data_IF_594752845698
#
_entry.id   IF_594752845698
#
_cell.length_a   1.000
_cell.length_b   1.000
_cell.length_c   1.000
_cell.angle_alpha   90.00
_cell.angle_beta   90.00
_cell.angle_gamma   90.00
#
_symmetry.space_group_name_H-M   'P 1'
#
loop_
_entity.id
_entity.type
_entity.pdbx_description
1 polymer ?
#
# COMPACT_ATOMS: atom_id res chain seq x y z
N UNK A 1 -13.85 -15.62 -31.67
CA UNK A 1 -15.62 -15.58 -32.22
C UNK A 1 -16.27 -15.30 -30.33
N UNK A 2 -16.10 -14.48 -29.71
CA UNK A 2 -16.48 -12.76 -30.07
C UNK A 2 -17.60 -13.28 -29.25
N UNK A 3 -18.45 -12.01 -28.53
CA UNK A 3 -17.29 -11.11 -27.97
C UNK A 3 -18.32 -10.65 -26.87
N UNK A 4 -17.72 -9.24 -26.27
CA UNK A 4 -18.56 -8.35 -25.74
C UNK A 4 -19.94 -8.44 -24.71
N UNK A 5 -20.09 -7.82 -23.77
CA UNK A 5 -20.72 -7.24 -22.66
C UNK A 5 -20.22 -7.12 -21.36
N UNK A 6 -19.26 -6.30 -21.07
CA UNK A 6 -18.47 -4.81 -20.29
C UNK A 6 -18.14 -3.63 -21.22
N UNK A 7 -19.19 -3.21 -20.90
CA UNK A 7 -19.12 -1.73 -21.55
C UNK A 7 -20.74 -0.88 -21.31
N UNK A 8 -20.97 0.07 -20.85
CA UNK A 8 -21.89 1.04 -20.79
C UNK A 8 -22.24 0.77 -19.19
N UNK A 9 -22.15 1.02 -18.06
CA UNK A 9 -22.26 2.63 -17.64
C UNK A 9 -21.29 2.94 -16.72
N UNK A 10 -20.75 3.99 -17.55
CA UNK A 10 -19.80 5.24 -16.89
C UNK A 10 -19.69 5.96 -18.22
N UNK A 11 -20.51 7.11 -17.88
CA UNK A 11 -20.61 8.49 -18.36
C UNK A 11 -21.85 8.94 -17.94
N UNK A 12 -21.71 9.86 -16.95
CA UNK A 12 -22.16 11.17 -16.45
C UNK A 12 -21.75 12.00 -14.90
N UNK A 13 -21.21 12.77 -15.59
CA UNK A 13 -20.18 13.75 -14.23
C UNK A 13 -21.36 14.45 -13.62
N UNK A 14 -21.62 14.22 -12.57
CA UNK A 14 -22.40 15.26 -11.83
C UNK A 14 -21.49 15.76 -10.08
N UNK A 15 -20.84 16.65 -11.08
CA UNK A 15 -20.48 17.48 -9.53
C UNK A 15 -21.24 18.07 -9.18
N UNK A 16 -21.55 17.92 -7.69
CA UNK A 16 -22.14 18.67 -6.70
C UNK A 16 -23.46 17.84 -6.18
N UNK A 17 -23.28 16.70 -5.46
CA UNK A 17 -24.12 15.61 -4.82
C UNK A 17 -23.35 15.93 -3.65
N UNK A 18 -23.61 16.99 -2.38
CA UNK A 18 -23.57 16.59 -1.13
C UNK A 18 -24.17 15.55 -0.92
N UNK A 19 -23.52 14.40 -0.31
CA UNK A 19 -24.33 13.07 0.60
C UNK A 19 -24.89 13.89 1.36
N UNK A 20 -26.10 14.44 1.53
CA UNK A 20 -26.88 14.33 2.77
C UNK A 20 -27.28 13.30 3.17
N UNK A 21 -26.39 12.51 4.71
CA UNK A 21 -27.05 11.25 5.08
C UNK A 21 -28.41 12.01 5.82
N UNK A 22 -29.11 10.26 5.32
CA UNK A 22 -30.66 10.08 5.88
C UNK A 22 -30.30 10.60 7.61
N UNK A 23 -31.57 11.10 8.03
CA UNK A 23 -31.56 10.85 9.79
C UNK A 23 -31.78 9.46 10.40
N UNK A 24 -31.54 8.23 9.61
CA UNK A 24 -31.44 7.35 10.05
C UNK A 24 -30.25 6.76 10.99
N UNK A 25 -28.80 7.78 11.07
CA UNK A 25 -27.90 8.02 11.68
C UNK A 25 -28.07 7.85 13.43
N UNK A 26 -29.18 8.88 13.59
CA UNK A 26 -29.65 9.00 14.41
C UNK A 26 -30.44 8.42 15.18
N UNK A 27 -31.04 6.99 15.05
CA UNK A 27 -32.10 6.59 15.28
C UNK A 27 -32.07 5.13 15.80
N UNK A 28 -30.49 4.57 15.60
CA UNK A 28 -29.83 3.37 15.90
C UNK A 28 -28.96 3.10 16.94
N UNK A 29 -29.13 4.20 17.63
CA UNK A 29 -28.28 3.90 19.23
C UNK A 29 -29.12 3.81 20.03
N UNK A 30 -29.85 2.63 20.47
CA UNK A 30 -30.62 2.31 21.72
C UNK A 30 -30.70 0.84 21.48
N UNK A 31 -30.04 0.40 22.16
CA UNK A 31 -29.93 -0.67 23.31
C UNK A 31 -28.31 -1.08 23.88
N UNK A 32 -28.87 -0.74 25.25
CA UNK A 32 -27.70 -0.94 26.36
C UNK A 32 -28.05 -1.95 27.42
N UNK A 33 -27.40 -2.90 27.05
CA UNK A 33 -27.36 -4.06 28.38
C UNK A 33 -26.83 -3.48 29.88
N UNK A 34 -26.84 -2.91 30.67
CA UNK A 34 -26.49 -2.71 31.90
C UNK A 34 -25.72 -3.78 32.93
N UNK A 35 -25.51 -4.61 32.14
CA UNK A 35 -25.12 -5.98 33.13
C UNK A 35 -23.92 -6.78 32.74
N UNK A 36 -22.53 -5.60 32.26
CA UNK A 36 -21.20 -6.67 32.70
C UNK A 36 -20.36 -5.77 32.86
N UNK A 37 -19.17 -6.12 33.58
CA UNK A 37 -18.30 -4.88 33.71
C UNK A 37 -17.39 -4.76 32.08
N UNK A 38 -17.42 -3.51 31.84
CA UNK A 38 -17.83 -3.03 30.11
C UNK A 38 -16.46 -3.39 29.57
N UNK A 39 -15.56 -4.61 29.38
CA UNK A 39 -15.01 -4.58 28.34
C UNK A 39 -15.37 -3.61 27.37
N UNK A 40 -14.12 -2.56 26.91
CA UNK A 40 -14.55 -1.46 25.67
C UNK A 40 -15.21 -2.69 24.37
N UNK A 41 -16.29 -2.79 24.05
CA UNK A 41 -16.78 -3.46 22.65
C UNK A 41 -15.25 -3.30 21.66
N UNK A 42 -15.16 -4.56 21.07
CA UNK A 42 -13.86 -4.80 20.21
C UNK A 42 -14.22 -4.16 18.88
N UNK A 43 -15.16 -3.36 18.43
CA UNK A 43 -15.27 -2.24 17.25
C UNK A 43 -14.92 -1.29 17.74
N UNK A 44 -14.80 -0.43 18.69
CA UNK A 44 -14.66 0.50 19.42
C UNK A 44 -12.77 0.84 19.04
N UNK A 45 -12.52 -0.71 20.17
CA UNK A 45 -10.71 -0.96 20.22
C UNK A 45 -10.39 -0.67 18.53
N UNK A 46 -11.10 -1.96 17.23
CA UNK A 46 -10.68 -1.60 15.98
C UNK A 46 -11.02 -0.38 15.36
N UNK A 47 -11.87 0.58 15.65
CA UNK A 47 -11.90 2.14 15.14
C UNK A 47 -11.04 2.95 16.06
N UNK A 48 -9.79 2.67 16.88
CA UNK A 48 -8.88 3.75 17.28
C UNK A 48 -8.11 2.77 16.85
N UNK A 49 -7.60 1.87 16.90
CA UNK A 49 -6.42 1.14 15.85
C UNK A 49 -6.28 1.52 14.70
N UNK A 50 -7.30 1.57 13.86
CA UNK A 50 -7.63 1.99 12.43
C UNK A 50 -7.09 3.84 12.42
N UNK A 51 -7.41 4.34 13.46
CA UNK A 51 -7.20 5.81 13.52
C UNK A 51 -5.47 5.94 13.64
N UNK A 52 -5.14 5.32 15.06
CA UNK A 52 -3.41 5.14 15.02
C UNK A 52 -2.62 4.58 13.63
N UNK A 53 -3.54 4.15 12.83
CA UNK A 53 -2.12 3.27 11.30
C UNK A 53 -3.00 4.30 10.76
N UNK A 54 -3.55 5.25 10.33
CA UNK A 54 -3.73 6.00 9.45
C UNK A 54 -3.39 7.64 10.18
N UNK A 55 -3.27 7.55 11.57
CA UNK A 55 -2.07 8.32 11.80
C UNK A 55 -0.66 8.50 11.73
N UNK A 56 -0.21 7.26 11.40
CA UNK A 56 1.43 7.25 11.72
C UNK A 56 1.89 8.08 10.38
N UNK A 57 2.38 8.95 10.74
CA UNK A 57 3.40 10.03 10.10
C UNK A 57 2.91 11.15 9.26
N UNK A 58 1.42 11.31 9.68
CA UNK A 58 0.57 12.30 9.36
C UNK A 58 1.00 13.43 10.25
N UNK A 59 1.18 14.36 8.97
CA UNK A 59 1.78 16.28 9.85
C UNK A 59 0.21 16.93 9.38
N UNK A 60 -0.27 17.60 10.62
CA UNK A 60 -1.14 18.26 10.80
C UNK A 60 -2.41 18.58 9.85
N UNK A 61 -3.67 18.29 9.90
CA UNK A 61 -4.31 17.54 11.21
C UNK A 61 -4.27 16.12 11.34
N UNK A 62 -4.23 16.00 12.43
CA UNK A 62 -4.37 13.73 12.97
C UNK A 62 -5.93 13.86 12.78
N UNK A 63 -5.90 12.49 12.08
CA UNK A 63 -7.45 12.06 11.98
C UNK A 63 -7.79 12.10 14.42
N UNK A 64 -8.97 12.58 14.46
CA UNK A 64 -9.51 12.63 15.57
C UNK A 64 -10.49 12.67 15.44
N UNK A 65 -11.58 12.79 16.60
CA UNK A 65 -13.43 12.76 16.13
C UNK A 65 -13.62 13.81 16.08
N UNK A 66 -13.42 15.12 15.91
CA UNK A 66 -13.61 16.00 15.55
C UNK A 66 -13.56 16.28 14.01
N UNK A 67 -12.47 15.40 13.22
CA UNK A 67 -12.25 15.40 11.96
C UNK A 67 -12.88 14.56 11.48
N UNK A 68 -13.21 13.53 12.25
CA UNK A 68 -14.27 12.29 11.60
C UNK A 68 -15.30 12.78 11.52
N UNK A 69 -16.18 13.59 12.41
CA UNK A 69 -17.42 13.82 12.93
C UNK A 69 -17.56 15.41 11.29
N UNK A 70 -16.31 15.61 10.78
CA UNK A 70 -16.13 16.60 9.79
C UNK A 70 -16.24 16.40 8.19
N UNK A 71 -15.59 14.76 8.27
CA UNK A 71 -15.39 13.83 7.33
C UNK A 71 -16.84 13.34 6.95
N UNK A 72 -17.39 12.98 7.81
CA UNK A 72 -18.24 11.58 8.11
C UNK A 72 -19.75 12.50 8.09
N UNK A 73 -20.15 14.16 7.76
CA UNK A 73 -20.88 14.79 8.01
C UNK A 73 -22.04 14.48 9.51
N UNK A 74 -21.28 14.28 10.47
CA UNK A 74 -22.22 13.85 11.94
C UNK A 74 -21.67 15.24 12.81
N UNK A 75 -22.79 16.01 12.45
CA UNK A 75 -23.47 16.82 13.49
C UNK A 75 -22.30 16.80 15.09
N UNK A 76 -22.34 15.14 15.67
CA UNK A 76 -22.22 15.77 17.30
C UNK A 76 -20.79 15.03 17.29
N UNK A 77 -19.48 16.00 17.64
CA UNK A 77 -18.48 15.63 17.80
C UNK A 77 -18.20 14.83 18.84
N UNK A 78 -19.19 15.06 20.09
CA UNK A 78 -18.75 14.53 21.46
C UNK A 78 -19.49 12.51 21.20
N UNK A 79 -20.15 12.42 20.00
CA UNK A 79 -20.61 11.08 19.75
C UNK A 79 -19.43 10.43 19.34
N UNK A 80 -18.68 11.03 18.52
CA UNK A 80 -17.58 10.35 18.00
C UNK A 80 -16.60 9.99 18.88
N UNK A 81 -16.39 11.07 19.95
CA UNK A 81 -15.33 10.51 20.30
C UNK A 81 -15.87 9.69 22.05
N UNK A 82 -17.15 9.61 21.91
CA UNK A 82 -17.45 8.27 23.14
C UNK A 82 -17.60 7.20 22.00
N UNK A 83 -17.95 7.08 20.87
CA UNK A 83 -17.35 5.57 20.22
C UNK A 83 -15.98 5.42 20.27
N UNK A 84 -15.10 6.72 20.01
CA UNK A 84 -13.69 6.35 19.81
C UNK A 84 -13.12 6.20 21.73
N UNK A 85 -13.74 6.52 22.68
CA UNK A 85 -13.24 6.25 23.88
C UNK A 85 -14.20 4.92 24.28
N UNK A 86 -15.19 4.33 23.96
CA UNK A 86 -15.56 2.87 24.15
C UNK A 86 -17.01 3.29 24.88
N UNK A 87 -17.49 4.18 25.05
CA UNK A 87 -18.67 4.64 25.75
C UNK A 87 -19.90 4.38 25.07
N UNK A 88 -19.83 4.71 23.85
CA UNK A 88 -20.94 4.28 22.84
C UNK A 88 -20.64 3.01 21.89
N UNK A 89 -21.29 2.35 21.44
CA UNK A 89 -21.36 1.26 20.18
C UNK A 89 -21.53 2.13 19.08
N UNK A 90 -21.23 1.70 17.78
CA UNK A 90 -21.06 2.84 16.57
C UNK A 90 -21.96 1.76 15.97
N UNK A 91 -22.81 2.63 15.34
CA UNK A 91 -23.77 2.01 14.17
C UNK A 91 -23.28 1.29 13.34
N UNK A 92 -23.77 0.22 12.25
CA UNK A 92 -23.52 -0.39 11.28
C UNK A 92 -23.29 0.39 9.84
N UNK A 93 -23.96 1.45 9.83
CA UNK A 93 -23.72 2.49 8.89
C UNK A 93 -22.62 3.49 8.95
N UNK A 94 -22.37 4.04 10.22
CA UNK A 94 -21.40 4.71 10.76
C UNK A 94 -19.82 4.17 10.78
N UNK A 95 -20.06 2.63 10.84
CA UNK A 95 -18.82 1.63 10.44
C UNK A 95 -18.72 1.10 9.28
N UNK A 96 -19.80 1.28 8.30
CA UNK A 96 -19.47 1.23 6.65
C UNK A 96 -19.07 2.97 6.40
N UNK A 97 -19.63 4.16 6.42
CA UNK A 97 -18.94 4.98 6.25
C UNK A 97 -17.71 5.30 6.62
N UNK A 98 -16.82 5.19 7.67
CA UNK A 98 -16.01 5.05 8.37
C UNK A 98 -14.78 4.62 6.95
N UNK A 99 -15.09 3.18 7.10
CA UNK A 99 -14.44 1.99 6.27
C UNK A 99 -14.11 2.63 4.77
N UNK A 100 -15.70 3.13 4.60
CA UNK A 100 -15.33 3.63 2.74
C UNK A 100 -14.47 4.68 2.69
N UNK A 101 -14.80 5.52 3.90
CA UNK A 101 -14.16 6.59 3.76
C UNK A 101 -12.25 7.22 3.71
N UNK A 102 -12.05 5.98 5.13
CA UNK A 102 -10.91 5.54 4.89
C UNK A 102 -10.02 4.85 4.50
N UNK A 103 -10.71 3.74 3.80
CA UNK A 103 -9.98 3.17 3.40
C UNK A 103 -9.61 1.94 4.04
N UNK A 104 -10.56 1.72 4.97
CA UNK A 104 -10.59 0.55 6.03
C UNK A 104 -11.20 -0.70 5.33
N UNK A 105 -10.73 -2.19 5.54
CA UNK A 105 -11.74 -3.35 5.37
C UNK A 105 -12.67 -3.25 6.60
N UNK A 106 -14.23 -3.25 5.97
CA UNK A 106 -15.05 -3.17 6.47
C UNK A 106 -15.10 -4.77 7.03
N UNK A 107 -14.83 -5.72 7.03
CA UNK A 107 -15.27 -6.95 7.75
C UNK A 107 -14.14 -7.04 9.16
N UNK A 108 -12.98 -6.84 8.20
CA UNK A 108 -12.31 -6.68 9.54
C UNK A 108 -12.48 -5.61 10.59
N UNK A 109 -13.23 -4.72 10.56
CA UNK A 109 -13.78 -3.55 11.12
C UNK A 109 -15.01 -3.69 12.48
N UNK A 110 -15.23 -4.82 11.79
CA UNK A 110 -17.01 -5.50 12.10
C UNK A 110 -16.43 -6.69 12.77
N UNK A 111 -15.59 -7.67 12.55
CA UNK A 111 -15.61 -9.42 12.36
C UNK A 111 -14.06 -9.40 13.40
N UNK A 112 -13.27 -8.48 12.57
CA UNK A 112 -11.74 -8.93 13.12
C UNK A 112 -11.07 -9.83 12.57
N UNK A 113 -11.76 -10.57 11.11
CA UNK A 113 -11.32 -11.07 9.92
C UNK A 113 -10.39 -10.33 9.15
N UNK A 114 -9.11 -10.57 8.64
CA UNK A 114 -8.02 -10.78 7.56
C UNK A 114 -7.27 -9.29 8.86
N UNK A 115 -6.74 -8.39 7.69
CA UNK A 115 -6.00 -7.27 8.58
C UNK A 115 -6.86 -5.50 8.17
N UNK A 116 -6.49 -4.70 8.69
CA UNK A 116 -7.26 -3.44 8.52
C UNK A 116 -7.19 -3.02 7.13
N UNK A 117 -6.24 -2.97 6.19
CA UNK A 117 -5.72 -2.67 4.63
C UNK A 117 -5.71 -3.95 3.72
N UNK A 118 -6.00 -5.27 4.16
CA UNK A 118 -6.18 -6.52 3.23
C UNK A 118 -6.45 -6.25 1.80
N UNK A 119 -7.34 -5.23 1.43
CA UNK A 119 -8.41 -4.99 0.34
C UNK A 119 -7.22 -4.27 -0.61
N UNK A 120 -6.05 -3.81 -0.17
CA UNK A 120 -5.10 -2.50 -0.95
C UNK A 120 -4.45 -3.62 -1.48
N UNK A 121 -3.67 -4.93 -0.86
CA UNK A 121 -2.62 -5.91 -0.89
C UNK A 121 -3.12 -6.50 -2.83
N UNK A 122 -2.44 -6.70 -3.43
CA UNK A 122 -2.29 -6.98 -4.70
C UNK A 122 -1.29 -8.35 -4.70
N UNK A 123 -1.33 -9.56 -5.31
CA UNK A 123 -0.57 -10.23 -5.23
C UNK A 123 -0.77 -10.66 -6.63
N UNK A 124 0.95 -10.90 -7.05
CA UNK A 124 1.23 -11.28 -8.18
C UNK A 124 2.94 -12.01 -8.82
N UNK A 125 2.62 -12.87 -9.56
CA UNK A 125 4.05 -13.39 -9.48
C UNK A 125 5.17 -12.87 -10.53
N UNK A 126 4.52 -11.89 -11.20
CA UNK A 126 5.62 -11.09 -12.18
C UNK A 126 5.23 -9.50 -11.82
N UNK A 127 6.36 -8.98 -11.74
CA UNK A 127 6.26 -7.30 -11.26
C UNK A 127 5.87 -6.54 -12.08
N UNK A 128 6.13 -6.81 -13.84
CA UNK A 128 4.93 -6.03 -14.89
C UNK A 128 3.51 -6.36 -14.78
N UNK A 129 3.38 -6.44 -13.97
CA UNK A 129 1.85 -6.51 -13.68
C UNK A 129 1.31 -5.14 -12.81
N UNK A 130 2.65 -4.49 -12.12
CA UNK A 130 2.49 -3.24 -11.91
C UNK A 130 2.15 -2.28 -12.56
N UNK A 131 3.20 -2.49 -13.85
CA UNK A 131 2.69 -1.39 -14.76
C UNK A 131 1.45 -1.16 -15.40
N UNK A 132 0.60 -2.24 -15.64
CA UNK A 132 -1.02 -1.78 -15.85
C UNK A 132 -1.58 -1.43 -14.49
N UNK A 133 -1.67 -1.60 -13.02
CA UNK A 133 -2.24 -1.47 -11.95
C UNK A 133 -1.60 0.45 -12.05
N UNK A 134 -0.29 0.79 -12.03
CA UNK A 134 0.15 2.13 -12.32
C UNK A 134 -0.45 2.85 -12.98
N UNK A 135 -1.04 2.29 -14.56
CA UNK A 135 -1.62 2.95 -15.83
C UNK A 135 -2.93 3.69 -15.49
N UNK A 136 -3.91 2.35 -15.06
CA UNK A 136 -4.95 2.38 -14.32
C UNK A 136 -5.02 3.60 -13.06
N UNK A 137 -4.41 3.19 -11.88
CA UNK A 137 -4.49 3.75 -10.66
C UNK A 137 -4.15 5.34 -10.40
N UNK A 138 -2.50 5.45 -11.41
CA UNK A 138 -2.08 6.80 -11.37
C UNK A 138 -1.72 7.71 -10.39
N UNK A 139 -0.91 6.83 -10.05
CA UNK A 139 -0.43 7.54 -8.65
C UNK A 139 -0.03 8.69 -8.09
N UNK A 140 -0.01 9.52 -7.78
CA UNK A 140 0.89 10.60 -7.35
C UNK A 140 2.30 10.04 -6.59
N UNK A 141 2.97 9.06 -5.78
CA UNK A 141 3.99 8.81 -5.08
C UNK A 141 3.60 7.08 -5.33
N UNK A 142 5.02 6.95 -5.55
CA UNK A 142 5.24 5.33 -6.17
C UNK A 142 6.32 4.94 -4.93
N UNK A 143 6.79 4.05 -3.76
CA UNK A 143 7.20 3.33 -3.23
C UNK A 143 7.84 2.08 -3.75
N UNK A 144 9.46 1.88 -3.63
CA UNK A 144 9.86 0.55 -3.97
C UNK A 144 10.36 0.25 -2.57
N UNK A 145 9.69 -0.33 -2.41
CA UNK A 145 10.20 -0.65 -0.67
C UNK A 145 10.93 -2.64 -0.47
N UNK A 146 12.36 -2.59 0.41
CA UNK A 146 12.52 -3.96 0.61
C UNK A 146 13.00 -3.95 2.15
N UNK A 147 12.49 -5.00 2.23
CA UNK A 147 13.23 -5.44 3.95
C UNK A 147 14.47 -5.63 3.91
N UNK A 148 15.40 -5.31 5.22
CA UNK A 148 16.80 -5.53 5.53
C UNK A 148 16.81 -6.58 5.90
N UNK A 149 16.60 -7.72 4.79
CA UNK A 149 17.18 -8.91 5.05
C UNK A 149 18.07 -9.79 3.64
N UNK A 150 18.65 -11.04 3.54
CA UNK A 150 19.64 -10.60 2.89
C UNK A 150 18.94 -11.05 1.03
N UNK A 151 18.16 -11.45 1.25
CA UNK A 151 17.26 -12.00 -0.02
C UNK A 151 16.77 -10.14 -0.40
N UNK A 152 16.80 -9.80 -0.14
CA UNK A 152 15.87 -8.23 -0.34
C UNK A 152 14.89 -8.50 -0.80
N UNK A 153 14.08 -9.28 -0.10
CA UNK A 153 12.23 -8.74 0.03
C UNK A 153 11.87 -7.41 -0.39
N UNK A 154 11.08 -7.61 -1.58
CA UNK A 154 10.63 -6.14 -2.21
C UNK A 154 9.27 -5.99 -3.00
N UNK A 155 8.25 -5.27 -2.88
CA UNK A 155 7.37 -4.72 -3.57
C UNK A 155 6.88 -3.36 -3.40
N UNK A 156 6.08 -2.77 -3.98
CA UNK A 156 6.17 -1.77 -4.84
C UNK A 156 5.01 -1.09 -4.23
N UNK A 157 4.67 -0.08 -3.52
CA UNK A 157 3.60 0.77 -3.42
C UNK A 157 3.30 1.75 -3.98
N UNK A 158 2.02 2.21 -4.32
CA UNK A 158 1.61 2.89 -5.42
C UNK A 158 0.50 4.32 -4.26
N UNK A 159 0.87 5.23 -4.48
CA UNK A 159 -0.14 6.06 -3.46
C UNK A 159 -0.74 7.09 -3.93
N UNK A 160 -2.21 7.54 -3.66
CA UNK A 160 -2.57 8.66 -4.88
C UNK A 160 -3.18 9.47 -4.05
N UNK A 161 -3.51 9.21 -2.07
CA UNK A 161 -3.47 9.89 -1.34
C UNK A 161 -3.31 9.39 0.16
N UNK A 162 -3.10 10.06 1.03
CA UNK A 162 -2.67 9.62 2.09
C UNK A 162 -3.65 8.20 3.23
N UNK A 163 -4.94 8.00 2.02
CA UNK A 163 -5.62 6.79 2.42
C UNK A 163 -5.93 6.17 1.37
N UNK A 164 -6.04 6.32 0.05
CA UNK A 164 -6.34 5.25 -0.70
C UNK A 164 -4.39 5.32 -1.37
N UNK A 165 -4.34 3.72 -1.00
CA UNK A 165 -2.85 3.45 -1.82
C UNK A 165 -3.03 1.90 -2.31
N UNK A 166 -2.26 1.57 -2.96
CA UNK A 166 -2.34 -0.16 -3.49
C UNK A 166 -0.78 -0.52 -3.26
N UNK A 167 -0.94 -2.15 -2.41
CA UNK A 167 0.65 -2.69 -2.44
C UNK A 167 0.62 -3.93 -3.36
N UNK A 168 1.48 -4.10 -4.27
CA UNK A 168 1.79 -5.33 -5.39
C UNK A 168 3.15 -5.41 -4.71
N UNK A 169 2.94 -7.33 -4.17
CA UNK A 169 4.19 -8.17 -4.42
C UNK A 169 3.56 -9.57 -4.89
N UNK A 170 4.31 -10.34 -4.64
CA UNK A 170 4.77 -11.65 -4.95
C UNK A 170 4.14 -12.78 -3.73
N UNK A 171 3.48 -14.01 -4.02
CA UNK A 171 3.38 -14.69 -2.94
C UNK A 171 4.60 -15.28 -2.27
N UNK A 172 5.46 -15.08 -3.24
CA UNK A 172 6.93 -16.01 -3.16
C UNK A 172 7.79 -14.58 -2.16
N UNK A 173 7.55 -13.68 -2.73
CA UNK A 173 8.72 -12.35 -2.77
C UNK A 173 9.05 -12.11 -3.94
N UNK A 174 9.62 -10.99 -4.02
CA UNK A 174 10.39 -10.57 -5.45
C UNK A 174 11.71 -10.11 -4.55
N UNK A 175 12.60 -10.58 -5.14
CA UNK A 175 14.33 -10.56 -4.42
C UNK A 175 15.43 -9.62 -5.30
N UNK A 176 15.71 -8.54 -5.07
CA UNK A 176 16.70 -7.88 -5.13
C UNK A 176 18.40 -8.54 -5.22
N UNK A 177 18.18 -9.52 -4.92
CA UNK A 177 19.47 -10.19 -5.17
C UNK A 177 19.58 -11.87 -5.20
N UNK A 178 20.23 -12.40 -5.98
CA UNK A 178 20.73 -13.60 -5.98
C UNK A 178 20.19 -14.66 -5.14
N UNK A 179 20.59 -14.46 -3.50
CA UNK A 179 20.34 -15.28 -2.79
C UNK A 179 19.46 -15.97 -2.61
N UNK A 180 18.96 -17.35 -2.41
CA UNK A 180 17.85 -18.15 -2.58
C UNK A 180 16.69 -17.87 -4.07
N UNK A 181 17.48 -17.43 -4.63
CA UNK A 181 16.47 -17.66 -6.28
C UNK A 181 17.23 -18.51 -6.95
N UNK A 182 16.08 -19.62 -7.90
CA UNK A 182 15.96 -20.61 -8.87
C UNK A 182 15.51 -20.07 -10.22
N UNK A 183 15.33 -20.66 -11.22
CA UNK A 183 15.14 -20.17 -12.06
C UNK A 183 13.99 -19.30 -12.48
N UNK A 184 12.92 -19.51 -11.74
CA UNK A 184 11.40 -18.74 -11.73
C UNK A 184 12.36 -17.81 -11.10
N UNK A 185 12.80 -17.09 -10.16
CA UNK A 185 12.97 -16.26 -8.96
C UNK A 185 13.74 -15.31 -9.95
N UNK A 186 15.18 -15.88 -10.66
CA UNK A 186 16.01 -15.36 -11.47
C UNK A 186 15.12 -14.72 -12.75
N UNK A 187 13.52 -15.11 -13.14
CA UNK A 187 12.59 -14.59 -14.43
C UNK A 187 11.67 -13.84 -13.65
N UNK A 188 11.43 -13.79 -12.34
CA UNK A 188 10.80 -12.66 -11.32
C UNK A 188 12.03 -11.21 -11.51
N UNK A 189 13.44 -12.07 -11.09
CA UNK A 189 13.73 -10.85 -10.67
C UNK A 189 14.45 -9.55 -12.10
N UNK A 190 13.78 -9.99 -13.22
CA UNK A 190 14.04 -9.88 -14.37
C UNK A 190 13.00 -8.83 -14.81
N UNK A 191 11.99 -9.36 -14.70
CA UNK A 191 10.34 -8.96 -13.91
C UNK A 191 10.13 -7.44 -13.38
N UNK A 192 11.18 -7.77 -12.34
CA UNK A 192 11.41 -6.54 -11.31
C UNK A 192 11.92 -5.57 -11.93
N UNK A 193 13.32 -5.68 -12.07
CA UNK A 193 13.72 -5.11 -13.09
C UNK A 193 13.72 -4.21 -14.55
N UNK A 194 12.54 -4.25 -14.92
CA UNK A 194 11.63 -3.93 -16.24
C UNK A 194 10.75 -3.40 -15.72
N UNK A 195 9.79 -3.65 -14.17
CA UNK A 195 9.08 -2.86 -13.98
C UNK A 195 10.01 -1.45 -13.34
N UNK A 196 11.05 -1.48 -12.50
CA UNK A 196 11.59 -1.03 -12.07
C UNK A 196 12.20 0.54 -13.14
N UNK A 197 12.87 -0.21 -14.53
CA UNK A 197 12.64 0.78 -15.35
C UNK A 197 12.21 1.56 -15.88
N UNK A 198 10.75 0.98 -16.13
CA UNK A 198 9.76 1.39 -16.38
C UNK A 198 9.45 2.90 -15.19
N UNK A 199 9.95 2.71 -13.90
CA UNK A 199 8.98 3.55 -12.65
C UNK A 199 10.10 4.31 -12.91
N UNK A 200 11.35 4.42 -13.42
CA UNK A 200 12.31 5.11 -13.34
C UNK A 200 12.32 6.61 -13.68
N UNK A 201 11.51 6.67 -14.97
CA UNK A 201 10.93 7.27 -15.91
C UNK A 201 10.46 8.73 -15.26
N UNK A 202 9.20 8.25 -14.19
CA UNK A 202 8.75 8.84 -13.25
C UNK A 202 9.72 8.92 -11.76
N UNK A 203 11.35 9.17 -11.66
CA UNK A 203 11.60 9.30 -10.65
C UNK A 203 11.75 10.44 -9.73
N UNK A 204 10.86 11.63 -10.34
CA UNK A 204 10.73 12.38 -9.39
C UNK A 204 9.51 12.33 -8.10
N UNK A 205 9.08 11.33 -8.38
CA UNK A 205 8.33 10.66 -7.77
C UNK A 205 8.32 8.95 -6.89
N UNK A 206 9.14 8.71 -7.44
CA UNK A 206 9.53 7.07 -7.23
C UNK A 206 10.51 7.42 -5.96
N UNK A 207 10.14 6.43 -4.88
CA UNK A 207 11.48 6.70 -3.63
C UNK A 207 11.76 5.13 -3.27
N UNK A 208 13.19 4.60 -3.94
CA UNK A 208 13.53 3.41 -2.66
C UNK A 208 13.60 3.85 -0.91
N UNK A 209 13.12 2.47 -0.68
CA UNK A 209 12.85 2.73 1.09
C UNK A 209 13.33 1.11 1.88
N UNK A 210 14.04 1.36 2.71
CA UNK A 210 14.40 0.14 3.24
C UNK A 210 13.42 0.10 4.63
N UNK A 211 12.70 -1.14 5.42
CA UNK A 211 11.91 -1.58 6.22
C UNK A 211 12.81 -2.92 6.58
N UNK A 212 12.14 -2.66 8.12
CA UNK A 212 12.74 -4.44 8.95
C UNK A 212 12.12 -5.02 8.11
N UNK A 213 12.00 -6.43 8.38
CA UNK A 213 11.52 -7.38 7.64
C UNK A 213 10.00 -7.57 8.32
N UNK A 214 9.70 -7.28 10.00
CA UNK A 214 8.23 -7.31 10.56
C UNK A 214 7.58 -6.51 9.64
N UNK A 215 8.33 -4.97 9.54
CA UNK A 215 6.98 -4.21 8.83
C UNK A 215 7.01 -4.46 7.43
N UNK A 216 7.58 -4.77 6.85
CA UNK A 216 7.18 -5.57 5.54
C UNK A 216 6.67 -6.40 4.96
N UNK A 217 6.41 -7.52 5.98
CA UNK A 217 5.53 -8.38 6.26
C UNK A 217 3.92 -7.51 6.78
N UNK A 218 3.97 -7.10 7.41
CA UNK A 218 3.42 -5.61 7.62
C UNK A 218 2.64 -5.10 6.98
N UNK A 219 3.45 -4.75 6.14
CA UNK A 219 2.91 -3.95 5.32
C UNK A 219 2.04 -4.60 3.73
N UNK A 220 3.12 -5.63 3.02
CA UNK A 220 2.56 -7.06 2.05
C UNK A 220 1.55 -7.63 2.57
N UNK A 221 1.18 -7.85 3.69
CA UNK A 221 -0.45 -8.10 4.93
C UNK A 221 -1.45 -7.41 5.32
N UNK A 222 -0.85 -6.17 5.10
CA UNK A 222 -2.34 -5.20 5.39
C UNK A 222 -2.35 -4.98 6.51
N UNK A 223 -1.67 -5.31 7.48
CA UNK A 223 -1.94 -4.77 8.97
C UNK A 223 -1.21 -3.44 9.15
N UNK A 224 -0.21 -2.83 8.30
CA UNK A 224 -0.15 -1.48 8.54
C UNK A 224 -0.41 -0.74 7.46
N UNK A 225 -0.19 0.74 7.17
CA UNK A 225 -0.27 1.48 6.24
C UNK A 225 1.09 2.22 5.51
N UNK A 226 0.30 2.23 4.45
CA UNK A 226 1.93 2.35 3.08
C UNK A 226 2.80 4.18 3.76
N UNK A 227 1.63 4.88 4.77
CA UNK A 227 2.44 5.72 5.32
C UNK A 227 3.37 6.01 6.24
N UNK A 228 4.17 4.77 6.91
CA UNK A 228 5.04 4.76 7.73
C UNK A 228 6.51 4.53 6.31
N UNK A 229 6.57 4.76 5.19
CA UNK A 229 7.21 4.92 4.76
C UNK A 229 8.03 6.23 3.66
N UNK A 230 6.72 7.56 4.34
CA UNK A 230 6.79 8.61 3.95
C UNK A 230 8.15 9.57 4.44
N UNK A 231 8.62 9.29 5.78
CA UNK A 231 9.52 9.88 6.65
C UNK A 231 10.85 9.22 6.11
N UNK A 232 11.08 7.86 5.71
CA UNK A 232 12.17 7.40 6.14
C UNK A 232 13.00 8.12 4.70
N UNK A 233 14.22 7.48 4.95
CA UNK A 233 15.59 8.06 3.88
C UNK A 233 15.40 7.32 2.53
N UNK A 234 15.54 8.12 1.50
CA UNK A 234 15.90 7.33 -0.16
C UNK A 234 16.84 6.42 0.27
N UNK A 235 16.57 5.25 -0.04
CA UNK A 235 17.57 4.20 -0.39
C UNK A 235 17.78 3.76 -2.01
N UNK A 236 18.69 4.36 -2.28
CA UNK A 236 19.54 4.15 -4.17
C UNK A 236 19.50 2.59 -4.54
N UNK A 237 19.64 1.73 -3.68
CA UNK A 237 19.68 0.24 -4.30
C UNK A 237 18.52 -0.09 -5.61
N UNK A 238 17.89 -0.05 -5.60
CA UNK A 238 16.53 0.00 -6.82
C UNK A 238 16.90 0.77 -7.95
N UNK A 239 17.59 1.98 -7.84
CA UNK A 239 18.13 2.84 -8.79
C UNK A 239 19.27 2.13 -9.53
N UNK A 240 20.41 1.97 -8.32
CA UNK A 240 21.66 1.16 -8.29
C UNK A 240 21.78 -0.29 -9.32
N UNK A 241 20.59 -1.13 -9.36
CA UNK A 241 20.41 -2.24 -9.84
C UNK A 241 20.08 -2.04 -11.28
N UNK A 242 19.55 -0.49 -11.85
CA UNK A 242 18.99 -0.48 -13.08
C UNK A 242 20.67 -0.26 -13.98
N UNK A 243 21.91 -0.14 -13.08
CA UNK A 243 22.92 0.00 -14.13
C UNK A 243 23.71 -1.07 -14.29
N UNK A 244 23.90 -1.84 -14.94
CA UNK A 244 24.18 -2.70 -15.68
C UNK A 244 25.56 -2.89 -16.09
N UNK A 245 25.65 -2.02 -16.33
CA UNK A 245 27.77 -1.59 -16.95
C UNK A 245 28.61 -1.06 -16.01
N UNK A 246 28.66 -1.32 -14.89
CA UNK A 246 29.34 -0.91 -13.57
C UNK A 246 31.10 -1.04 -14.02
N UNK A 247 31.59 -0.06 -13.80
CA UNK A 247 33.66 0.03 -14.01
C UNK A 247 33.69 -1.21 -12.63
N UNK A 248 34.84 -1.66 -12.33
CA UNK A 248 35.78 -2.48 -11.42
C UNK A 248 35.88 -1.81 -10.02
N UNK A 249 35.80 -0.54 -10.24
CA UNK A 249 35.24 0.54 -9.06
C UNK A 249 33.99 0.86 -8.35
N UNK A 250 32.92 0.79 -9.72
CA UNK A 250 31.91 0.60 -8.48
C UNK A 250 31.23 -0.25 -8.18
N UNK A 251 31.67 -1.80 -8.95
CA UNK A 251 31.37 -3.43 -8.14
C UNK A 251 31.91 -3.06 -6.83
N UNK A 252 33.15 -3.34 -6.70
CA UNK A 252 33.92 -3.01 -5.76
C UNK A 252 32.90 -2.35 -4.38
N UNK A 253 32.47 -0.98 -4.95
CA UNK A 253 31.93 -0.15 -4.13
C UNK A 253 30.04 -1.16 -4.03
N UNK A 254 29.85 -1.18 -4.63
CA UNK A 254 28.39 -1.68 -4.70
C UNK A 254 28.26 -3.20 -3.96
N UNK A 255 29.18 -4.00 -4.12
CA UNK A 255 29.75 -5.09 -3.25
C UNK A 255 29.96 -4.52 -1.04
N UNK A 256 30.68 -3.94 -1.12
CA UNK A 256 30.52 -2.99 -0.14
C UNK A 256 29.27 -2.40 0.68
N UNK A 257 28.42 -1.84 -0.26
CA UNK A 257 26.71 -1.50 0.41
C UNK A 257 25.84 -2.59 0.09
N UNK A 258 26.32 -3.31 -0.68
CA UNK A 258 24.64 -3.96 -0.76
C UNK A 258 24.94 -5.78 -0.99
N UNK A 259 26.09 -6.11 -0.65
CA UNK A 259 26.96 -7.51 -0.86
C UNK A 259 26.79 -8.11 -2.62
N UNK A 260 27.89 -8.93 -2.15
CA UNK A 260 27.93 -9.70 -3.36
C UNK A 260 27.42 -10.65 -4.15
N UNK A 261 26.03 -10.48 -3.36
CA UNK A 261 24.48 -11.56 -4.08
C UNK A 261 23.78 -10.43 -4.94
N UNK A 262 24.06 -8.70 -4.79
CA UNK A 262 23.46 -7.64 -5.23
C UNK A 262 24.51 -7.86 -6.80
N UNK A 263 25.53 -7.60 -6.84
CA UNK A 263 26.26 -8.02 -8.41
C UNK A 263 25.68 -9.53 -9.07
N UNK A 264 25.26 -10.46 -8.72
CA UNK A 264 25.29 -11.79 -8.77
C UNK A 264 23.78 -10.89 -9.64
N UNK A 265 23.13 -10.41 -9.14
CA UNK A 265 21.16 -10.37 -9.57
C UNK A 265 21.79 -9.29 -10.71
N UNK A 266 22.43 -8.52 -10.67
CA UNK A 266 22.89 -7.73 -12.06
C UNK A 266 23.26 -8.15 -12.94
N UNK A 267 24.46 -9.36 -13.04
CA UNK A 267 24.49 -10.38 -13.89
C UNK A 267 23.85 -11.53 -14.42
N UNK A 268 22.87 -11.80 -12.92
CA UNK A 268 21.93 -12.84 -13.83
C UNK A 268 20.58 -11.55 -15.09
N UNK A 269 20.63 -10.51 -14.18
CA UNK A 269 19.57 -9.57 -15.04
C UNK A 269 20.32 -9.31 -16.81
N UNK A 270 21.98 -8.70 -16.68
CA UNK A 270 22.89 -8.64 -17.80
C UNK A 270 22.24 -9.90 -18.99
N UNK A 271 22.32 -10.87 -18.03
CA UNK A 271 22.48 -12.45 -18.95
C UNK A 271 21.14 -12.46 -19.96
N UNK A 272 20.18 -12.14 -19.50
CA UNK A 272 18.57 -12.28 -19.76
C UNK A 272 17.99 -11.17 -20.15
N UNK A 273 18.04 -9.43 -20.42
CA UNK A 273 17.81 -8.91 -21.14
C UNK A 273 18.73 -8.38 -22.24
N UNK A 274 18.09 -8.33 -23.17
CA UNK A 274 18.39 -7.92 -24.73
C UNK A 274 19.07 -6.71 -24.60
N UNK A 275 19.36 -6.11 -25.72
CA UNK A 275 19.76 -5.02 -26.39
C UNK A 275 18.37 -4.15 -26.31
N UNK A 276 17.38 -4.80 -27.27
CA UNK A 276 16.42 -4.42 -27.94
C UNK A 276 15.58 -3.79 -26.06
N UNK A 277 15.59 -4.82 -25.00
CA UNK A 277 14.79 -4.19 -23.88
C UNK A 277 15.12 -2.85 -23.41
N UNK A 278 16.39 -2.78 -23.62
CA UNK A 278 17.19 -1.01 -23.58
C UNK A 278 16.18 -0.19 -24.38
N UNK A 279 16.09 -0.48 -25.64
CA UNK A 279 15.51 0.40 -26.89
C UNK A 279 13.86 0.72 -26.66
N UNK A 280 13.14 -0.45 -26.39
CA UNK A 280 11.99 -0.50 -26.19
C UNK A 280 11.19 0.65 -25.22
N UNK A 281 12.18 0.54 -23.94
CA UNK A 281 11.94 1.35 -23.15
C UNK A 281 12.21 2.97 -23.28
N UNK A 282 12.91 3.14 -24.13
CA UNK A 282 12.92 4.88 -24.30
C UNK A 282 12.04 5.51 -24.99
N UNK A 283 11.34 4.68 -26.16
CA UNK A 283 10.01 5.11 -26.59
C UNK A 283 8.38 5.20 -26.72
N UNK A 284 8.25 4.52 -25.30
CA UNK A 284 7.12 4.61 -25.00
C UNK A 284 6.40 6.10 -24.04
#
# INVERSE_FOLDING_TARGET
MGGLLLLEIFKKKDNNKKIALPISILNETLEIDKSTKQSIPEYNTRILEAIKLLNVNKRDPMLNGASIAEDLSIESISLIEDIINGSIMPSSSMLSCFAEKYEIDLDWLKTGCNTPFHKHCLTYTWAENAIQIYKEYKPKTVYIFTADVKEHFTAIAYQKTHYDFRIIHCESNWHLSSNGIGGTGQNQLVSLYKTMLFLNRFHTFTHGKVVSEDEFFDLITGKCSVNILSHRLNDYRWEDLLDLNLEPTEIAKRKQYYGDDFIEAQNIIKSKVSKDDYDFMNYV
#
